data_IF_544222568000
#
_entry.id   IF_544222568000
#
_cell.length_a   1.000
_cell.length_b   1.000
_cell.length_c   1.000
_cell.angle_alpha   90.00
_cell.angle_beta   90.00
_cell.angle_gamma   90.00
#
_symmetry.space_group_name_H-M   'P 1'
#
loop_
_entity.id
_entity.type
_entity.pdbx_description
1 polymer ?
#
# COMPACT_ATOMS: atom_id res chain seq x y z
N UNK A 1 48.41 73.41 -24.14
CA UNK A 1 47.49 73.43 -23.42
C UNK A 1 46.45 71.88 -23.11
N UNK A 2 46.22 71.73 -21.88
CA UNK A 2 46.33 70.43 -21.02
C UNK A 2 45.15 69.56 -21.73
N UNK A 3 45.56 68.45 -22.46
CA UNK A 3 44.93 67.60 -22.80
C UNK A 3 44.25 66.21 -21.67
N UNK A 4 43.27 65.98 -21.02
CA UNK A 4 42.88 65.02 -20.30
C UNK A 4 42.95 63.50 -20.25
N UNK A 5 43.34 62.44 -20.27
CA UNK A 5 43.34 61.09 -21.03
C UNK A 5 42.36 60.75 -19.69
N UNK A 6 41.55 60.37 -20.52
CA UNK A 6 40.32 59.30 -19.35
C UNK A 6 40.64 58.06 -19.59
N UNK A 7 40.94 57.40 -18.48
CA UNK A 7 41.35 55.79 -18.04
C UNK A 7 39.96 55.15 -18.00
N UNK A 8 39.68 54.72 -18.80
CA UNK A 8 38.34 53.70 -18.68
C UNK A 8 38.78 52.30 -17.88
N UNK A 9 38.34 52.30 -16.65
CA UNK A 9 38.81 50.90 -15.61
C UNK A 9 37.22 50.12 -16.12
N UNK A 10 37.85 48.81 -16.57
CA UNK A 10 36.73 47.90 -17.05
C UNK A 10 36.47 47.03 -15.40
N UNK A 11 35.59 47.41 -15.09
CA UNK A 11 35.36 46.31 -13.47
C UNK A 11 34.16 44.84 -14.20
N UNK A 12 35.39 43.95 -14.36
CA UNK A 12 35.03 42.65 -14.59
C UNK A 12 34.60 41.96 -13.16
N UNK A 13 33.15 42.10 -12.84
CA UNK A 13 32.59 41.54 -12.23
C UNK A 13 32.77 39.53 -12.28
N UNK A 14 32.98 39.14 -11.97
CA UNK A 14 32.97 37.30 -11.71
C UNK A 14 31.67 37.03 -11.37
N UNK A 15 31.02 36.81 -11.62
CA UNK A 15 29.93 35.99 -10.71
C UNK A 15 29.90 34.66 -10.31
N UNK A 16 30.54 34.49 -8.92
CA UNK A 16 30.53 33.01 -8.62
C UNK A 16 29.18 32.73 -9.00
N UNK A 17 28.71 31.45 -9.29
CA UNK A 17 27.42 30.65 -9.29
C UNK A 17 27.86 29.12 -8.56
N UNK A 18 27.60 29.73 -7.49
CA UNK A 18 27.72 28.61 -6.17
C UNK A 18 26.51 27.53 -6.69
N UNK A 19 26.74 26.69 -7.24
CA UNK A 19 25.30 25.46 -7.35
C UNK A 19 25.61 24.99 -6.02
N UNK A 20 24.55 25.10 -5.60
CA UNK A 20 24.39 24.76 -4.09
C UNK A 20 23.95 23.08 -4.37
N UNK A 21 24.71 22.30 -5.00
CA UNK A 21 24.40 20.26 -4.64
C UNK A 21 23.61 20.57 -3.48
N UNK A 22 22.31 19.83 -3.42
CA UNK A 22 21.70 19.17 -2.65
C UNK A 22 23.05 18.08 -2.26
N UNK A 23 23.31 18.08 -0.92
CA UNK A 23 24.17 17.35 -0.56
C UNK A 23 23.20 16.15 -0.15
N UNK A 24 22.48 14.92 -1.09
CA UNK A 24 21.95 13.31 -0.51
C UNK A 24 23.16 12.77 0.21
N UNK A 25 23.12 13.07 1.74
CA UNK A 25 23.90 12.19 2.62
C UNK A 25 23.57 10.37 2.60
N UNK A 26 24.61 9.87 1.75
CA UNK A 26 24.70 8.69 1.98
C UNK A 26 24.41 7.95 2.57
N UNK A 27 23.38 6.86 2.64
CA UNK A 27 23.05 5.73 3.82
C UNK A 27 24.27 5.84 4.80
N UNK A 28 24.27 5.79 5.83
CA UNK A 28 25.33 4.85 6.25
C UNK A 28 25.75 3.14 6.42
N UNK A 29 26.75 3.38 5.77
CA UNK A 29 27.17 1.81 5.18
C UNK A 29 28.57 0.92 6.53
N UNK A 30 27.56 0.41 6.95
CA UNK A 30 28.62 0.08 7.99
C UNK A 30 30.11 -1.36 7.22
N UNK A 31 29.58 -1.31 6.30
CA UNK A 31 30.49 -2.45 5.27
C UNK A 31 29.67 -3.78 5.38
N UNK A 32 29.16 -4.21 5.71
CA UNK A 32 28.12 -5.03 6.15
C UNK A 32 27.28 -5.20 4.88
N UNK A 33 26.83 -4.02 4.53
CA UNK A 33 25.40 -4.52 3.52
C UNK A 33 26.00 -4.30 2.16
N UNK A 34 27.37 -4.31 1.74
CA UNK A 34 28.15 -4.62 0.25
C UNK A 34 27.61 -6.35 0.20
N UNK A 35 27.91 -7.22 0.94
CA UNK A 35 27.78 -8.31 0.39
C UNK A 35 26.26 -8.61 0.33
N UNK A 36 24.98 -8.02 0.56
CA UNK A 36 23.90 -8.00 -0.29
C UNK A 36 23.55 -7.58 -1.46
N UNK A 37 24.13 -6.74 -1.60
CA UNK A 37 24.10 -5.50 -2.58
C UNK A 37 24.51 -6.52 -3.79
N UNK A 38 25.90 -6.85 -3.92
CA UNK A 38 26.66 -8.02 -4.82
C UNK A 38 25.78 -9.62 -5.40
N UNK A 39 25.27 -9.88 -4.16
CA UNK A 39 24.20 -11.00 -4.77
C UNK A 39 23.13 -10.62 -5.72
N UNK A 40 22.78 -9.56 -5.52
CA UNK A 40 21.54 -8.79 -6.18
C UNK A 40 22.06 -8.87 -7.74
N UNK A 41 23.08 -8.91 -8.03
CA UNK A 41 23.56 -8.18 -9.29
C UNK A 41 22.90 -9.23 -10.70
N UNK A 42 22.58 -9.08 -11.59
CA UNK A 42 21.63 -10.28 -12.67
C UNK A 42 20.85 -10.70 -12.40
N UNK A 43 20.34 -10.93 -10.80
CA UNK A 43 18.91 -11.12 -10.60
C UNK A 43 17.73 -10.50 -11.25
N UNK A 44 16.70 -12.06 -11.23
CA UNK A 44 15.30 -10.97 -12.04
C UNK A 44 14.80 -10.88 -10.87
N UNK A 45 13.75 -10.20 -11.06
CA UNK A 45 12.68 -10.20 -9.65
C UNK A 45 11.56 -9.33 -10.36
N UNK A 46 10.56 -10.89 -10.56
CA UNK A 46 8.88 -10.19 -10.82
C UNK A 46 7.92 -10.25 -9.86
N UNK A 47 7.08 -9.13 -10.09
CA UNK A 47 6.64 -8.23 -9.01
C UNK A 47 4.83 -8.48 -9.77
N UNK A 48 3.71 -9.13 -9.08
CA UNK A 48 2.94 -8.71 -9.42
C UNK A 48 1.95 -8.16 -8.46
N UNK A 49 1.54 -6.63 -8.73
CA UNK A 49 0.73 -6.35 -7.86
C UNK A 49 -0.70 -7.02 -7.62
N UNK A 50 -1.95 -6.09 -7.55
CA UNK A 50 -3.03 -6.35 -6.93
C UNK A 50 -3.62 -5.48 -8.32
N UNK A 51 -2.83 -4.11 -8.68
CA UNK A 51 -2.92 -3.82 -9.52
C UNK A 51 -2.01 -2.12 -9.70
N UNK A 52 -1.84 -1.86 -10.81
CA UNK A 52 -1.06 -0.85 -11.20
C UNK A 52 -2.05 0.50 -11.08
N UNK A 53 -1.59 1.79 -11.00
CA UNK A 53 -2.36 3.28 -11.68
C UNK A 53 -2.64 3.62 -10.26
N UNK A 54 -2.21 3.36 -9.26
CA UNK A 54 -2.66 4.13 -8.12
C UNK A 54 -1.46 4.17 -7.03
N UNK A 55 -1.55 5.42 -6.13
CA UNK A 55 -0.03 5.71 -5.99
C UNK A 55 0.54 4.98 -4.89
N UNK A 56 0.13 3.82 -4.41
CA UNK A 56 0.59 2.68 -3.29
C UNK A 56 1.39 2.04 -4.29
N UNK A 57 0.90 1.33 -4.93
CA UNK A 57 1.71 -0.01 -5.98
C UNK A 57 3.07 0.88 -6.96
N UNK A 58 2.46 2.11 -7.55
CA UNK A 58 3.22 3.10 -8.37
C UNK A 58 4.56 3.33 -7.79
N UNK A 59 4.37 3.76 -6.18
CA UNK A 59 5.34 4.23 -5.10
C UNK A 59 6.43 2.76 -4.80
N UNK A 60 5.81 1.61 -4.90
CA UNK A 60 6.01 0.32 -4.71
C UNK A 60 7.45 -0.06 -5.77
N UNK A 61 6.76 -0.04 -7.24
CA UNK A 61 6.90 -0.24 -8.37
C UNK A 61 8.67 0.86 -8.56
N UNK A 62 8.21 1.99 -8.09
CA UNK A 62 9.12 3.36 -8.31
C UNK A 62 10.18 2.60 -7.64
N UNK A 63 10.45 2.29 -6.49
CA UNK A 63 11.16 1.93 -5.17
C UNK A 63 12.09 0.82 -5.93
N UNK A 64 11.52 -0.50 -6.29
CA UNK A 64 12.04 -1.71 -6.80
C UNK A 64 12.97 -0.81 -8.31
N UNK A 65 12.31 -0.35 -8.97
CA UNK A 65 12.69 -0.18 -10.47
C UNK A 65 14.43 0.73 -10.03
N UNK A 66 14.35 2.29 -9.23
CA UNK A 66 15.63 2.78 -8.96
C UNK A 66 16.59 1.92 -8.15
N UNK A 67 15.37 0.94 -7.29
CA UNK A 67 16.90 -0.42 -6.95
C UNK A 67 17.53 -1.10 -7.77
N UNK A 68 16.48 -1.41 -8.92
CA UNK A 68 16.97 -2.38 -9.88
C UNK A 68 18.16 -1.94 -10.79
N UNK A 69 18.14 -0.16 -11.35
CA UNK A 69 18.83 0.03 -11.66
C UNK A 69 20.29 0.49 -10.94
N UNK A 70 20.19 0.97 -9.58
CA UNK A 70 21.26 1.07 -8.75
C UNK A 70 22.01 -0.48 -8.57
N UNK A 71 21.18 -1.47 -8.12
CA UNK A 71 22.01 -2.68 -7.95
C UNK A 71 22.44 -3.78 -8.78
N UNK A 72 21.91 -3.57 -10.09
CA UNK A 72 22.14 -4.11 -11.40
C UNK A 72 20.98 -5.43 -11.65
N UNK A 73 20.14 -5.34 -10.87
CA UNK A 73 19.09 -6.72 -11.31
C UNK A 73 18.11 -6.20 -12.26
N UNK A 74 17.03 -7.01 -12.59
CA UNK A 74 16.07 -6.62 -13.37
C UNK A 74 14.59 -6.74 -12.75
N UNK A 75 13.68 -6.17 -13.12
CA UNK A 75 12.57 -6.28 -12.26
C UNK A 75 11.13 -6.38 -13.54
N UNK A 76 10.50 -7.16 -13.51
CA UNK A 76 8.76 -7.24 -14.70
C UNK A 76 7.78 -7.34 -14.01
N UNK A 77 6.93 -6.51 -14.22
CA UNK A 77 5.75 -6.50 -13.74
C UNK A 77 4.73 -6.61 -14.31
N UNK A 78 3.72 -7.70 -13.90
CA UNK A 78 2.44 -8.10 -14.53
C UNK A 78 1.32 -7.48 -13.91
N UNK A 79 0.23 -6.04 -14.42
CA UNK A 79 -1.15 -5.59 -13.88
C UNK A 79 -1.89 -7.17 -13.95
N UNK A 80 -2.74 -7.05 -12.91
CA UNK A 80 -3.89 -8.03 -12.77
C UNK A 80 -4.90 -7.20 -12.73
N UNK A 81 -4.95 -6.55 -12.73
CA UNK A 81 -5.64 -4.84 -12.82
C UNK A 81 -7.06 -5.25 -11.79
N UNK A 82 -6.72 -5.61 -10.53
CA UNK A 82 -7.46 -5.91 -9.35
C UNK A 82 -8.58 -7.18 -9.89
N UNK A 83 -8.17 -8.00 -11.24
CA UNK A 83 -8.69 -8.89 -11.17
C UNK A 83 -8.08 -10.51 -10.53
N UNK A 84 -8.10 -11.12 -9.82
CA UNK A 84 -7.52 -12.59 -8.88
C UNK A 84 -6.94 -13.41 -9.95
N UNK A 85 -7.81 -13.52 -10.95
CA UNK A 85 -7.92 -14.99 -11.72
C UNK A 85 -6.55 -14.53 -12.57
N UNK A 86 -6.16 -12.92 -13.32
CA UNK A 86 -5.32 -12.51 -14.18
C UNK A 86 -4.36 -12.57 -13.38
N UNK A 87 -4.01 -12.65 -11.82
CA UNK A 87 -2.89 -12.60 -10.83
C UNK A 87 -2.07 -13.67 -10.66
N UNK A 88 -3.30 -14.76 -10.93
CA UNK A 88 -2.76 -16.16 -10.59
C UNK A 88 -2.07 -16.52 -11.56
N UNK A 89 -2.71 -16.20 -12.84
CA UNK A 89 -2.23 -16.73 -14.45
C UNK A 89 -0.74 -15.65 -14.44
N UNK A 90 -0.74 -14.55 -14.21
CA UNK A 90 0.69 -13.78 -14.01
C UNK A 90 1.55 -14.26 -13.35
N UNK A 91 1.47 -14.94 -11.90
CA UNK A 91 2.26 -15.55 -11.38
C UNK A 91 2.78 -16.55 -11.48
N UNK A 92 1.56 -17.75 -12.51
CA UNK A 92 2.68 -18.95 -12.93
C UNK A 92 2.96 -18.66 -14.18
N UNK A 93 3.04 -18.00 -14.82
CA UNK A 93 3.49 -17.01 -16.07
C UNK A 93 5.07 -17.09 -15.47
N UNK A 94 5.12 -16.08 -14.60
CA UNK A 94 6.49 -15.64 -14.20
C UNK A 94 7.31 -16.80 -13.11
N UNK A 95 6.10 -17.72 -12.95
CA UNK A 95 6.95 -18.97 -12.43
C UNK A 95 7.85 -19.97 -13.47
N UNK A 96 6.99 -19.96 -14.55
CA UNK A 96 7.84 -20.32 -15.97
C UNK A 96 8.87 -19.99 -16.51
N UNK A 97 8.85 -18.50 -16.34
CA UNK A 97 10.09 -17.90 -16.96
C UNK A 97 11.42 -17.82 -15.71
N UNK A 98 11.03 -18.48 -14.89
CA UNK A 98 11.76 -18.67 -13.57
C UNK A 98 12.55 -17.63 -13.02
N UNK A 99 12.42 -16.65 -12.79
CA UNK A 99 12.80 -15.48 -11.83
C UNK A 99 13.96 -15.99 -10.71
N UNK A 100 14.71 -14.98 -10.10
CA UNK A 100 15.12 -15.40 -8.78
C UNK A 100 14.02 -14.88 -7.88
N UNK A 101 13.61 -14.01 -7.81
CA UNK A 101 12.99 -13.42 -6.82
C UNK A 101 11.57 -13.35 -7.29
N UNK A 102 10.04 -13.63 -6.79
CA UNK A 102 8.76 -13.51 -6.61
C UNK A 102 7.91 -12.56 -5.88
N UNK A 103 7.97 -11.10 -6.14
CA UNK A 103 7.04 -10.35 -4.93
C UNK A 103 5.37 -10.46 -5.37
N UNK A 104 4.37 -10.69 -4.46
CA UNK A 104 3.40 -11.17 -4.89
C UNK A 104 2.32 -10.37 -3.33
N UNK A 105 2.02 -9.60 -4.44
CA UNK A 105 0.61 -9.16 -3.18
C UNK A 105 -0.81 -10.01 -3.49
N UNK A 106 -0.89 -10.09 -2.66
CA UNK A 106 -2.01 -11.28 -2.59
C UNK A 106 -3.72 -10.68 -2.76
N UNK A 107 -4.13 -10.50 -3.76
CA UNK A 107 -5.78 -9.66 -3.71
C UNK A 107 -6.70 -11.01 -3.38
N UNK A 108 -6.20 -12.04 -2.90
CA UNK A 108 -7.24 -13.24 -2.81
C UNK A 108 -6.57 -14.14 -1.45
N UNK A 109 -6.58 -14.24 -0.45
CA UNK A 109 -5.75 -15.18 0.35
C UNK A 109 -5.98 -16.40 -0.37
N UNK A 110 -6.56 -17.16 -0.22
CA UNK A 110 -7.16 -18.73 -0.93
C UNK A 110 -6.66 -18.93 -2.36
N UNK A 111 -6.70 -17.66 -3.38
CA UNK A 111 -6.01 -18.24 -4.55
C UNK A 111 -4.62 -18.25 -4.85
N UNK A 112 -3.99 -17.58 -4.70
CA UNK A 112 -2.84 -17.77 -4.30
C UNK A 112 -1.77 -18.95 -3.14
N UNK A 113 -2.73 -19.51 -2.24
CA UNK A 113 -2.55 -20.69 -2.01
C UNK A 113 -1.34 -21.53 -2.19
N UNK A 114 -1.82 -21.81 -3.52
CA UNK A 114 -0.86 -22.96 -4.52
C UNK A 114 0.20 -22.26 -5.32
N UNK A 115 -0.36 -20.52 -5.27
CA UNK A 115 1.17 -20.20 -6.52
C UNK A 115 2.57 -20.20 -5.44
N UNK A 116 1.99 -20.22 -3.80
CA UNK A 116 3.59 -19.75 -2.95
C UNK A 116 4.40 -21.18 -2.49
N UNK A 117 4.14 -22.22 -2.76
CA UNK A 117 4.65 -23.61 -2.57
C UNK A 117 5.36 -24.11 -3.95
N UNK A 118 4.46 -23.97 -4.89
CA UNK A 118 4.75 -23.85 -6.47
C UNK A 118 5.95 -23.03 -7.14
N UNK A 119 6.15 -21.96 -6.64
CA UNK A 119 7.35 -20.95 -6.74
C UNK A 119 8.26 -21.40 -5.63
N UNK A 120 8.06 -21.29 -4.66
CA UNK A 120 9.17 -22.52 -3.83
C UNK A 120 9.92 -23.40 -4.22
N UNK A 121 8.95 -24.29 -4.76
CA UNK A 121 9.80 -25.82 -5.46
C UNK A 121 10.50 -25.55 -6.60
N UNK A 122 10.04 -24.38 -7.20
CA UNK A 122 10.98 -24.41 -8.43
C UNK A 122 11.84 -23.66 -8.05
N UNK A 123 12.81 -22.96 -6.88
CA UNK A 123 13.59 -22.56 -6.10
C UNK A 123 13.45 -21.02 -6.45
N UNK A 124 12.31 -20.69 -6.87
CA UNK A 124 12.04 -19.09 -6.59
C UNK A 124 12.07 -18.73 -5.12
N UNK A 125 12.41 -17.57 -4.62
CA UNK A 125 12.86 -16.62 -3.46
C UNK A 125 11.33 -15.97 -3.47
N UNK A 126 10.42 -16.33 -2.40
CA UNK A 126 8.87 -15.28 -2.64
C UNK A 126 8.47 -14.59 -1.39
N UNK A 127 8.64 -13.57 -2.04
CA UNK A 127 8.51 -12.30 -0.96
C UNK A 127 7.16 -11.58 -1.23
N UNK A 128 5.76 -11.80 -0.31
CA UNK A 128 5.03 -11.25 0.35
C UNK A 128 4.56 -10.01 0.62
N UNK A 129 3.83 -9.03 0.06
CA UNK A 129 3.95 -7.69 0.08
C UNK A 129 2.36 -7.47 0.88
N UNK A 130 2.43 -6.55 1.71
CA UNK A 130 1.36 -6.29 2.57
C UNK A 130 0.06 -6.67 2.75
N UNK A 131 -0.74 -7.58 1.54
CA UNK A 131 -1.62 -8.60 2.08
C UNK A 131 -0.69 -10.12 1.11
N UNK A 132 -0.78 -11.08 2.25
CA UNK A 132 -0.25 -12.22 2.06
C UNK A 132 -1.30 -13.44 1.77
N UNK A 133 -0.95 -14.22 1.23
CA UNK A 133 -2.17 -15.48 1.53
C UNK A 133 -2.10 -16.12 2.24
N UNK A 134 -2.66 -17.38 2.63
CA UNK A 134 -2.93 -18.25 3.98
C UNK A 134 -0.94 -19.17 4.11
N UNK A 135 -0.95 -19.43 2.83
CA UNK A 135 0.68 -19.93 2.60
C UNK A 135 1.88 -18.76 2.52
N UNK A 136 2.62 -18.97 4.02
CA UNK A 136 3.67 -18.13 3.52
C UNK A 136 4.91 -18.46 2.90
N UNK A 137 5.63 -17.29 2.27
CA UNK A 137 6.61 -17.37 1.83
C UNK A 137 7.94 -17.08 2.28
N UNK A 138 8.81 -16.77 1.75
CA UNK A 138 10.16 -17.15 2.40
C UNK A 138 10.56 -15.69 2.98
N UNK A 139 9.67 -14.28 2.66
CA UNK A 139 9.37 -13.29 3.90
C UNK A 139 8.09 -12.61 3.30
N UNK A 140 7.81 -12.09 4.14
CA UNK A 140 6.47 -11.07 4.31
C UNK A 140 6.99 -9.16 4.51
N UNK A 141 6.51 -8.56 3.58
CA UNK A 141 6.61 -6.94 4.39
C UNK A 141 5.49 -5.98 4.29
N UNK A 142 5.22 -5.93 5.67
CA UNK A 142 3.59 -5.29 5.45
C UNK A 142 3.22 -5.21 6.86
N UNK A 143 2.02 -4.95 7.16
CA UNK A 143 1.11 -4.23 8.07
C UNK A 143 0.50 -5.40 8.81
N UNK A 144 0.89 -5.51 10.09
CA UNK A 144 -0.28 -6.52 10.84
C UNK A 144 -1.74 -6.06 10.78
N UNK A 145 -2.61 -6.63 10.05
CA UNK A 145 -3.65 -6.27 9.68
C UNK A 145 -4.89 -6.64 11.25
N UNK A 146 -4.58 -7.44 11.66
CA UNK A 146 -5.37 -7.90 12.85
C UNK A 146 -5.64 -6.53 13.63
N UNK A 147 -3.80 -6.16 14.21
CA UNK A 147 -3.67 -5.15 14.69
C UNK A 147 -4.17 -3.73 15.03
N UNK A 148 -4.12 -3.45 13.39
CA UNK A 148 -4.59 -2.25 12.55
C UNK A 148 -6.17 -2.26 12.64
N UNK A 149 -6.98 -3.13 12.18
CA UNK A 149 -8.44 -3.35 12.47
C UNK A 149 -9.01 -3.55 14.08
N UNK A 150 -8.38 -4.07 14.80
CA UNK A 150 -8.13 -3.56 16.51
C UNK A 150 -8.66 -2.49 16.75
N UNK A 151 -7.00 -1.51 16.08
CA UNK A 151 -6.94 -0.29 16.76
C UNK A 151 -8.15 0.88 16.32
N UNK A 152 -8.63 0.34 14.72
CA UNK A 152 -9.60 1.08 14.10
C UNK A 152 -11.00 1.02 14.73
N UNK A 153 -11.57 -0.46 15.12
CA UNK A 153 -12.68 -0.53 16.08
C UNK A 153 -12.73 0.38 17.48
N UNK A 154 -10.91 0.07 18.14
CA UNK A 154 -11.43 0.55 19.26
C UNK A 154 -11.48 2.34 19.00
N UNK A 155 -11.32 2.97 17.96
CA UNK A 155 -11.62 4.22 17.72
C UNK A 155 -12.57 4.21 17.43
N UNK A 156 -13.68 3.56 17.10
CA UNK A 156 -14.91 3.67 16.36
C UNK A 156 -15.81 3.71 18.06
N UNK A 157 -15.31 2.57 19.14
CA UNK A 157 -15.60 2.43 20.46
C UNK A 157 -15.59 3.72 21.16
N UNK A 158 -14.76 4.41 20.52
CA UNK A 158 -14.19 5.68 21.83
C UNK A 158 -14.97 6.85 21.79
N UNK A 159 -15.34 6.91 20.04
CA UNK A 159 -16.19 8.06 19.19
C UNK A 159 -17.73 7.55 19.51
N UNK A 160 -18.43 6.82 19.25
CA UNK A 160 -19.62 6.45 19.66
C UNK A 160 -19.99 5.65 20.96
N UNK A 161 -19.10 4.77 21.27
CA UNK A 161 -19.81 3.96 22.77
C UNK A 161 -19.93 4.43 23.74
N UNK A 162 -20.33 3.99 25.24
CA UNK A 162 -20.84 3.79 26.16
C UNK A 162 -20.44 5.12 26.85
N UNK A 163 -19.24 5.68 27.01
CA UNK A 163 -18.63 6.82 27.47
C UNK A 163 -18.58 8.21 26.53
N UNK A 164 -18.53 7.70 25.34
CA UNK A 164 -19.33 9.13 24.18
C UNK A 164 -20.12 10.18 24.19
N UNK A 165 -21.66 9.63 25.14
CA UNK A 165 -22.47 9.95 25.12
C UNK A 165 -23.46 10.13 23.64
N UNK A 166 -22.93 9.21 22.92
CA UNK A 166 -23.43 8.90 21.37
C UNK A 166 -24.51 7.40 21.62
N UNK A 167 -25.03 6.76 20.54
CA UNK A 167 -26.33 6.39 20.11
C UNK A 167 -25.84 4.74 19.84
N UNK A 168 -24.08 4.80 19.71
CA UNK A 168 -23.82 3.57 19.43
C UNK A 168 -23.95 3.08 17.71
N UNK A 169 -24.97 4.01 17.26
CA UNK A 169 -24.88 3.51 15.94
C UNK A 169 -23.84 3.23 15.22
N UNK A 170 -22.89 2.16 14.33
CA UNK A 170 -21.95 2.65 13.61
C UNK A 170 -22.28 1.83 12.20
N UNK A 171 -21.13 1.88 11.07
CA UNK A 171 -21.48 1.52 9.33
C UNK A 171 -20.17 0.74 9.22
N UNK A 172 -20.28 0.24 8.65
CA UNK A 172 -18.97 -0.59 8.07
C UNK A 172 -18.62 -0.77 6.47
N UNK A 173 -17.39 0.11 6.15
CA UNK A 173 -17.49 0.28 4.32
C UNK A 173 -16.06 -1.03 4.51
N UNK A 174 -16.69 -2.07 3.84
CA UNK A 174 -14.97 -3.24 3.77
C UNK A 174 -15.08 -3.11 2.12
N UNK A 175 -13.42 -3.32 2.17
CA UNK A 175 -12.97 -4.04 0.52
C UNK A 175 -13.81 -5.02 -0.19
N UNK A 176 -12.97 -5.42 -0.72
CA UNK A 176 -13.24 -6.76 -1.53
C UNK A 176 -13.34 -8.23 -0.51
N UNK A 177 -14.65 -8.82 -0.54
CA UNK A 177 -14.99 -9.43 0.48
C UNK A 177 -13.14 -10.63 1.39
N UNK A 178 -13.13 -11.03 -0.15
CA UNK A 178 -12.08 -12.42 0.37
C UNK A 178 -10.76 -11.56 0.02
N UNK A 179 -10.28 -10.30 0.12
CA UNK A 179 -8.97 -9.39 0.48
C UNK A 179 -7.90 -9.80 1.97
N UNK A 180 -7.04 -10.18 1.92
CA UNK A 180 -6.45 -10.63 3.55
C UNK A 180 -7.02 -9.33 4.72
N UNK A 181 -6.92 -8.26 4.00
CA UNK A 181 -6.83 -7.04 4.77
C UNK A 181 -8.90 -7.35 5.47
N UNK A 182 -9.29 -7.50 4.66
CA UNK A 182 -11.10 -7.10 4.47
C UNK A 182 -11.22 -8.69 5.96
N UNK A 183 -11.05 -9.99 5.07
CA UNK A 183 -10.68 -11.32 5.96
C UNK A 183 -10.26 -11.17 7.51
N UNK A 184 -9.18 -10.86 7.96
CA UNK A 184 -8.40 -10.02 9.09
C UNK A 184 -8.52 -9.05 9.81
N UNK A 185 -9.18 -8.02 8.79
CA UNK A 185 -9.37 -6.88 9.69
C UNK A 185 -10.91 -6.68 10.00
N UNK A 186 -11.50 -7.68 9.75
CA UNK A 186 -13.02 -8.31 9.90
C UNK A 186 -13.09 -9.23 11.25
N UNK A 187 -12.19 -10.04 11.39
CA UNK A 187 -11.78 -10.49 12.85
C UNK A 187 -11.82 -9.59 13.98
N UNK A 188 -11.14 -8.55 13.20
CA UNK A 188 -10.25 -7.48 14.73
C UNK A 188 -11.35 -6.88 14.93
N UNK A 189 -12.91 -6.74 13.72
CA UNK A 189 -13.71 -5.61 14.47
C UNK A 189 -14.63 -6.78 15.41
N UNK A 190 -14.97 -7.95 15.00
CA UNK A 190 -15.94 -8.67 16.00
C UNK A 190 -15.33 -9.05 16.85
N UNK A 191 -14.18 -9.35 17.50
CA UNK A 191 -13.43 -8.90 18.53
C UNK A 191 -13.58 -7.93 19.48
N UNK A 192 -13.58 -7.02 18.73
CA UNK A 192 -13.67 -5.13 19.69
C UNK A 192 -14.98 -5.19 19.87
N UNK A 193 -15.78 -5.47 18.69
CA UNK A 193 -17.30 -4.98 19.19
C UNK A 193 -18.05 -6.12 20.09
N UNK A 194 -17.69 -7.51 20.23
CA UNK A 194 -18.05 -8.22 21.16
C UNK A 194 -18.03 -8.18 22.51
N UNK A 195 -16.51 -7.36 22.67
CA UNK A 195 -16.49 -6.91 23.87
C UNK A 195 -17.21 -5.17 24.42
N UNK A 196 -18.06 -4.76 23.25
CA UNK A 196 -18.55 -3.46 23.12
C UNK A 196 -19.83 -3.51 22.42
N UNK A 197 -20.78 -4.51 23.44
CA UNK A 197 -22.20 -4.64 23.17
C UNK A 197 -22.91 -3.35 22.73
N UNK A 198 -22.63 -2.42 23.46
CA UNK A 198 -23.32 -0.96 23.30
C UNK A 198 -23.17 -0.32 21.68
N UNK A 199 -22.33 -0.87 20.68
CA UNK A 199 -21.82 -0.78 19.49
C UNK A 199 -23.20 -1.46 18.28
N UNK A 200 -23.92 -0.48 18.00
CA UNK A 200 -24.58 -1.80 16.92
C UNK A 200 -24.68 -1.21 15.67
N UNK A 201 -23.79 -2.15 14.91
CA UNK A 201 -23.68 -2.28 13.58
C UNK A 201 -24.84 -2.00 13.04
N UNK A 202 -25.36 -1.33 12.38
CA UNK A 202 -26.61 -0.52 11.13
C UNK A 202 -26.45 -1.59 10.11
N UNK A 203 -24.97 -1.59 9.33
CA UNK A 203 -24.84 -2.09 8.03
C UNK A 203 -23.38 -2.44 8.27
N UNK A 204 -23.06 -3.28 7.40
CA UNK A 204 -21.77 -3.62 6.73
C UNK A 204 -21.49 -3.64 5.39
N UNK A 205 -21.26 -3.78 4.20
CA UNK A 205 -21.03 -3.62 3.24
C UNK A 205 -19.83 -3.29 2.37
N UNK A 206 -19.70 -3.98 1.48
CA UNK A 206 -18.55 -4.23 0.51
C UNK A 206 -18.06 -2.92 -0.82
N UNK A 207 -17.54 -2.00 -0.48
CA UNK A 207 -17.40 -1.27 -1.50
C UNK A 207 -16.28 -1.64 -2.50
N UNK A 208 -15.28 -2.88 -2.68
CA UNK A 208 -14.37 -3.41 -3.15
C UNK A 208 -13.41 -2.73 -3.34
N UNK A 209 -13.00 -1.76 -2.54
CA UNK A 209 -11.33 -0.69 -2.97
C UNK A 209 -12.28 0.57 -3.76
N UNK A 210 -13.20 0.37 -4.41
CA UNK A 210 -13.66 1.43 -5.39
C UNK A 210 -14.17 2.48 -4.49
N UNK A 211 -14.21 4.00 -4.92
CA UNK A 211 -14.49 5.13 -4.36
C UNK A 211 -15.83 5.46 -4.30
N UNK A 212 -15.90 5.40 -5.94
CA UNK A 212 -17.74 5.47 -6.03
C UNK A 212 -18.41 4.86 -5.54
N UNK A 213 -17.87 3.69 -5.61
CA UNK A 213 -19.24 2.57 -4.76
C UNK A 213 -19.92 2.82 -3.28
N UNK A 214 -18.40 3.27 -2.25
CA UNK A 214 -18.49 3.34 -1.32
C UNK A 214 -18.89 4.90 -0.87
N UNK A 215 -19.49 5.75 -2.17
CA UNK A 215 -20.00 7.03 -1.69
C UNK A 215 -21.39 6.78 -1.91
N UNK A 216 -21.80 6.09 -3.46
CA UNK A 216 -23.40 5.28 -3.34
C UNK A 216 -23.88 4.52 -1.82
N UNK A 217 -22.96 3.51 -1.43
CA UNK A 217 -23.47 3.07 -0.35
C UNK A 217 -23.01 3.81 0.77
N UNK A 218 -22.44 4.70 1.73
CA UNK A 218 -22.31 5.28 2.15
C UNK A 218 -23.60 6.90 2.65
N UNK A 219 -23.80 6.89 0.96
CA UNK A 219 -25.21 8.16 1.04
C UNK A 219 -26.47 7.30 1.30
N UNK A 220 -26.24 5.80 1.08
CA UNK A 220 -27.68 5.05 1.08
C UNK A 220 -27.51 4.66 2.55
N UNK A 221 -26.38 4.93 3.35
CA UNK A 221 -26.52 4.13 5.12
C UNK A 221 -26.87 5.26 5.48
N UNK A 222 -26.66 6.46 5.52
CA UNK A 222 -26.85 7.76 5.97
C UNK A 222 -28.46 8.56 5.70
N UNK A 223 -29.15 8.15 4.76
CA UNK A 223 -30.15 8.38 4.22
C UNK A 223 -31.39 7.35 5.67
N UNK A 224 -30.51 5.74 5.34
CA UNK A 224 -31.49 5.44 6.17
C UNK A 224 -31.38 5.32 7.85
N UNK A 225 -30.30 5.43 8.40
CA UNK A 225 -29.94 5.89 9.50
C UNK A 225 -29.22 7.31 9.48
N UNK A 226 -30.38 8.45 9.87
CA UNK A 226 -29.65 9.82 10.19
C UNK A 226 -29.50 10.27 11.14
N UNK A 227 -29.19 9.36 12.52
CA UNK A 227 -28.73 9.36 13.83
C UNK A 227 -27.35 8.77 13.26
N UNK A 228 -27.01 8.17 12.19
CA UNK A 228 -25.67 7.55 12.68
C UNK A 228 -24.61 7.85 13.60
N UNK A 229 -23.61 7.71 14.44
CA UNK A 229 -22.55 8.14 15.51
C UNK A 229 -21.52 7.96 14.49
N UNK A 230 -21.08 6.91 14.16
CA UNK A 230 -19.50 6.84 12.86
C UNK A 230 -19.54 5.64 11.99
N UNK A 231 -18.45 5.48 10.99
CA UNK A 231 -18.71 4.85 9.96
C UNK A 231 -17.07 4.26 9.75
N UNK A 232 -17.18 3.47 9.65
CA UNK A 232 -15.64 2.91 9.95
C UNK A 232 -14.93 2.17 8.33
N UNK A 233 -13.97 3.14 8.12
CA UNK A 233 -13.64 2.41 6.63
C UNK A 233 -12.40 1.69 6.62
N UNK A 234 -11.55 0.92 5.70
CA UNK A 234 -10.72 -0.06 5.72
C UNK A 234 -9.57 0.85 4.91
N UNK A 235 -9.76 1.58 3.69
CA UNK A 235 -8.84 1.86 3.47
C UNK A 235 -9.12 3.53 2.67
N UNK A 236 -7.89 4.10 2.77
CA UNK A 236 -8.21 5.97 2.80
C UNK A 236 -8.58 5.96 1.11
N UNK A 237 -7.88 5.41 0.01
CA UNK A 237 -8.36 5.27 -0.90
C UNK A 237 -10.23 5.39 -0.87
N UNK A 238 -10.63 3.96 -0.81
CA UNK A 238 -11.66 4.07 -1.25
C UNK A 238 -12.61 5.45 0.01
N UNK A 239 -12.25 5.33 1.12
CA UNK A 239 -12.67 6.35 2.01
C UNK A 239 -12.96 7.75 1.38
N UNK A 240 -12.48 8.27 0.42
CA UNK A 240 -12.37 9.37 -0.77
C UNK A 240 -13.76 9.63 -1.09
N UNK A 241 -14.12 8.79 -1.54
CA UNK A 241 -15.34 7.84 -1.40
C UNK A 241 -16.64 8.28 -0.56
N UNK A 242 -16.43 7.99 0.81
CA UNK A 242 -16.99 7.82 2.03
C UNK A 242 -17.06 9.25 2.25
N UNK A 243 -15.90 10.04 1.97
CA UNK A 243 -16.08 11.51 2.60
C UNK A 243 -16.80 12.42 2.06
N UNK A 244 -16.82 12.19 0.47
CA UNK A 244 -17.51 12.96 0.11
C UNK A 244 -19.23 13.11 -0.59
N UNK A 245 -19.69 11.75 0.65
CA UNK A 245 -21.41 10.90 0.36
C UNK A 245 -21.86 12.30 0.43
N UNK A 246 -23.11 12.69 0.15
CA UNK A 246 -24.18 13.56 0.82
C UNK A 246 -25.39 13.03 1.76
N UNK A 247 -25.42 13.97 2.70
CA UNK A 247 -25.99 13.48 3.81
C UNK A 247 -27.31 14.00 3.36
#
# INVERSE_FOLDING_TARGET
>A
MTGMKLFKVLAATAALVVTAGVAVSEPYDDGQSKGYYDVLKGKKVAFVPLSMGFDLTEGWNAGLQNQAKALGYTVDVRDPNWNVEAGVQAANGFIADKPDVLILHALDQQAYNRIVPKAMSEGINVVQINMKSVTNGDAFVGTDWYEMGYKQAEEIVKACGKDSGKNGKVAIITGQASTPTTVIGNMAFDDVFAQNPEIQIVAKQAADFDPAKAQAITSTILKQNPDLCGLLGVWDGQDTGTAVADI
#
